data_IF_495364016372
#
_entry.id   IF_495364016372
#
_cell.length_a   1.000
_cell.length_b   1.000
_cell.length_c   1.000
_cell.angle_alpha   90.00
_cell.angle_beta   90.00
_cell.angle_gamma   90.00
#
_symmetry.space_group_name_H-M   'P 1'
#
loop_
_entity.id
_entity.type
_entity.pdbx_description
1 polymer ?
#
# COMPACT_ATOMS: atom_id res chain seq x y z
N UNK A 1 -11.39 45.41 46.18
CA UNK A 1 -12.14 45.85 47.52
C UNK A 1 -12.32 44.21 48.58
N UNK A 2 -11.32 44.57 49.34
CA UNK A 2 -11.25 43.70 50.20
C UNK A 2 -12.17 42.72 51.07
N UNK A 3 -12.36 40.85 50.92
CA UNK A 3 -13.25 40.01 51.55
C UNK A 3 -12.76 39.31 52.06
N UNK A 4 -12.83 38.91 53.34
CA UNK A 4 -12.04 37.99 54.00
C UNK A 4 -12.44 36.18 54.14
N UNK A 5 -11.82 35.35 54.01
CA UNK A 5 -11.55 33.95 54.88
C UNK A 5 -12.26 34.15 56.41
N UNK A 6 -12.93 33.01 56.57
CA UNK A 6 -13.29 32.79 58.23
C UNK A 6 -13.27 31.55 58.10
N UNK A 7 -12.63 31.12 58.36
CA UNK A 7 -12.77 29.31 58.90
C UNK A 7 -13.08 28.97 60.26
N UNK A 8 -14.11 28.22 60.35
CA UNK A 8 -14.88 27.01 61.04
C UNK A 8 -14.11 25.80 61.55
N UNK A 9 -13.23 25.13 62.45
CA UNK A 9 -13.25 24.17 62.83
C UNK A 9 -14.57 23.48 63.23
N UNK A 10 -14.68 22.08 62.95
CA UNK A 10 -15.52 21.54 63.58
C UNK A 10 -15.47 20.23 63.40
N UNK A 11 -15.60 18.76 64.71
CA UNK A 11 -15.10 17.46 64.95
C UNK A 11 -16.36 16.51 64.25
N UNK A 12 -15.29 15.53 63.52
CA UNK A 12 -16.07 13.92 63.56
C UNK A 12 -16.66 13.77 62.36
N UNK A 13 -16.89 13.05 61.73
CA UNK A 13 -17.35 11.52 61.95
C UNK A 13 -16.76 11.22 60.25
N UNK A 14 -16.30 9.35 60.51
CA UNK A 14 -15.60 9.21 59.23
C UNK A 14 -17.36 8.96 58.80
N UNK A 15 -17.46 9.20 57.04
CA UNK A 15 -18.16 8.65 56.21
C UNK A 15 -17.00 7.92 55.10
N UNK A 16 -17.12 6.92 54.98
CA UNK A 16 -16.62 6.07 54.18
C UNK A 16 -17.44 6.54 52.39
N UNK A 17 -17.37 7.42 51.45
CA UNK A 17 -17.75 7.76 50.41
C UNK A 17 -17.00 7.05 49.97
N UNK A 18 -17.59 5.86 49.12
CA UNK A 18 -17.33 4.56 48.00
C UNK A 18 -17.95 5.83 46.83
N UNK A 19 -16.23 5.72 45.87
CA UNK A 19 -16.92 6.55 44.72
C UNK A 19 -17.32 5.06 44.16
N UNK A 20 -18.48 5.88 43.56
CA UNK A 20 -19.72 4.55 42.79
C UNK A 20 -18.70 5.14 41.05
N UNK A 21 -17.33 4.52 40.42
CA UNK A 21 -17.61 4.54 38.59
C UNK A 21 -18.90 4.89 38.14
N UNK A 22 -18.67 5.97 37.24
CA UNK A 22 -19.69 5.68 36.48
C UNK A 22 -20.23 4.11 35.56
N UNK A 23 -20.91 3.88 35.18
CA UNK A 23 -21.28 2.53 34.58
C UNK A 23 -20.92 2.99 33.22
N UNK A 24 -19.52 2.00 32.57
CA UNK A 24 -19.41 2.01 31.36
C UNK A 24 -21.07 1.17 30.75
N UNK A 25 -21.98 1.28 30.58
CA UNK A 25 -23.34 0.74 30.22
C UNK A 25 -23.87 2.01 29.33
N UNK A 26 -23.26 2.09 28.11
CA UNK A 26 -23.97 2.67 26.92
C UNK A 26 -22.82 4.02 26.62
N UNK A 27 -22.00 3.14 25.52
CA UNK A 27 -21.33 3.25 24.47
C UNK A 27 -22.17 2.76 23.18
N UNK A 28 -22.66 3.67 22.61
CA UNK A 28 -23.46 3.61 20.98
C UNK A 28 -22.01 2.81 20.50
N UNK A 29 -22.16 1.52 20.21
CA UNK A 29 -22.18 1.00 18.89
C UNK A 29 -21.76 1.71 17.91
N UNK A 30 -21.08 2.11 16.83
CA UNK A 30 -21.06 2.61 15.51
C UNK A 30 -21.86 2.11 15.10
N UNK A 31 -22.95 2.69 14.73
CA UNK A 31 -23.79 2.51 13.98
C UNK A 31 -23.77 3.64 12.98
N UNK A 32 -23.17 2.78 12.03
CA UNK A 32 -22.94 3.03 10.28
C UNK A 32 -21.23 2.22 10.00
N UNK A 33 -21.16 1.26 9.94
CA UNK A 33 -20.22 0.45 9.03
C UNK A 33 -20.53 1.15 7.77
N UNK A 34 -20.03 2.41 6.97
CA UNK A 34 -20.21 2.59 5.84
C UNK A 34 -20.12 1.61 4.62
N UNK A 35 -20.67 1.32 3.70
CA UNK A 35 -20.80 0.32 3.01
C UNK A 35 -19.35 -0.09 2.36
N UNK A 36 -19.28 -1.39 2.81
CA UNK A 36 -17.97 -1.80 2.26
C UNK A 36 -17.87 -1.95 0.68
N UNK A 37 -16.89 -1.08 -0.06
CA UNK A 37 -17.43 -0.55 -1.56
C UNK A 37 -17.35 -2.52 -2.32
N UNK A 38 -18.30 -2.33 -3.01
CA UNK A 38 -18.59 -3.49 -3.36
C UNK A 38 -18.27 -3.64 -4.98
N UNK A 39 -17.84 -5.22 -5.49
CA UNK A 39 -16.88 -5.11 -6.65
C UNK A 39 -17.47 -4.37 -7.50
N UNK A 40 -16.58 -4.11 -8.44
CA UNK A 40 -17.18 -3.12 -9.83
C UNK A 40 -18.47 -4.07 -10.42
N UNK A 41 -18.16 -5.18 -10.71
CA UNK A 41 -19.30 -5.91 -11.21
C UNK A 41 -21.11 -5.80 -10.91
N UNK A 42 -21.26 -4.70 -9.27
CA UNK A 42 -22.59 -4.58 -8.78
C UNK A 42 -23.14 -3.42 -10.05
N UNK A 43 -22.10 -2.22 -10.28
CA UNK A 43 -22.79 -1.40 -11.45
C UNK A 43 -23.25 -1.89 -12.87
N UNK A 44 -23.09 -3.24 -12.92
CA UNK A 44 -22.81 -4.02 -14.28
C UNK A 44 -24.10 -5.43 -14.01
N UNK A 45 -23.29 -6.51 -14.49
CA UNK A 45 -23.75 -8.02 -13.89
C UNK A 45 -22.59 -9.04 -13.40
N UNK A 46 -22.89 -8.80 -12.00
CA UNK A 46 -21.86 -10.03 -10.77
C UNK A 46 -22.41 -11.16 -11.06
N UNK A 47 -21.61 -12.23 -11.50
CA UNK A 47 -21.58 -13.48 -11.70
C UNK A 47 -20.59 -14.40 -10.69
N UNK A 48 -20.61 -15.13 -10.41
CA UNK A 48 -19.67 -16.46 -9.39
C UNK A 48 -18.40 -16.41 -10.10
N UNK A 49 -17.90 -15.95 -11.16
CA UNK A 49 -16.67 -15.76 -11.77
C UNK A 49 -16.15 -14.63 -11.38
N UNK A 50 -16.31 -13.77 -11.41
CA UNK A 50 -16.57 -11.94 -10.76
C UNK A 50 -15.37 -12.14 -9.40
N UNK A 51 -15.51 -12.92 -8.42
CA UNK A 51 -15.25 -12.94 -7.00
C UNK A 51 -14.18 -14.18 -6.92
N UNK A 52 -13.14 -13.52 -6.11
CA UNK A 52 -12.30 -14.74 -6.08
C UNK A 52 -12.07 -15.46 -5.22
N UNK A 53 -12.90 -15.74 -4.22
CA UNK A 53 -13.52 -15.89 -3.06
C UNK A 53 -14.96 -16.03 -2.37
N UNK A 54 -15.85 -17.21 -1.90
CA UNK A 54 -16.93 -17.15 -1.22
C UNK A 54 -17.36 -16.05 -0.32
N UNK A 55 -16.58 -15.53 0.71
CA UNK A 55 -16.73 -14.24 1.38
C UNK A 55 -17.14 -12.96 0.41
N UNK A 56 -16.20 -12.84 -0.65
CA UNK A 56 -16.80 -11.66 -0.94
C UNK A 56 -18.10 -11.43 -2.04
N UNK A 57 -18.44 -12.84 -2.90
CA UNK A 57 -19.52 -12.88 -3.04
C UNK A 57 -20.57 -13.41 -1.98
N UNK A 58 -20.31 -13.43 -0.25
CA UNK A 58 -21.72 -13.21 0.35
C UNK A 58 -21.88 -11.93 0.77
N UNK A 59 -20.77 -11.06 0.25
CA UNK A 59 -21.17 -9.90 1.08
C UNK A 59 -21.59 -9.27 -0.15
N UNK A 60 -21.95 -9.08 -1.31
CA UNK A 60 -23.15 -8.68 -2.42
C UNK A 60 -23.97 -9.52 -2.24
N UNK A 61 -24.01 -10.58 -2.07
CA UNK A 61 -25.34 -11.11 -1.53
C UNK A 61 -26.48 -10.44 -0.29
N UNK A 62 -25.42 -10.26 0.50
CA UNK A 62 -25.77 -9.48 1.32
C UNK A 62 -26.10 -8.09 1.69
N UNK A 63 -25.56 -7.78 0.41
CA UNK A 63 -25.67 -6.10 0.56
C UNK A 63 -27.25 -5.64 -0.65
N UNK A 64 -27.39 -6.84 -0.77
CA UNK A 64 -29.14 -6.70 -1.68
C UNK A 64 -29.51 -7.60 -2.31
N UNK A 65 -30.92 -6.91 -1.34
CA UNK A 65 -31.99 -7.76 -0.86
C UNK A 65 -32.36 -8.11 -2.55
N UNK A 66 -33.05 -9.78 -2.34
CA UNK A 66 -33.61 -10.62 -3.43
C UNK A 66 -32.92 -11.06 -4.54
N UNK A 67 -31.27 -10.53 -4.25
CA UNK A 67 -30.05 -11.17 -4.86
C UNK A 67 -30.42 -11.11 -6.56
N UNK A 68 -30.16 -9.67 -6.59
CA UNK A 68 -30.69 -9.09 -8.06
C UNK A 68 -29.14 -10.16 -9.22
N UNK A 69 -28.13 -10.55 -8.62
CA UNK A 69 -27.00 -11.16 -9.23
C UNK A 69 -27.27 -12.83 -9.36
N UNK A 70 -27.98 -13.34 -8.68
CA UNK A 70 -28.60 -14.39 -8.73
C UNK A 70 -27.06 -15.48 -7.77
N UNK A 71 -25.90 -14.94 -7.33
CA UNK A 71 -25.45 -15.60 -6.21
C UNK A 71 -25.83 -16.62 -5.65
N UNK A 72 -27.08 -16.81 -5.13
CA UNK A 72 -27.38 -18.02 -4.48
C UNK A 72 -28.26 -18.75 -5.04
N UNK A 73 -28.53 -19.32 -5.80
CA UNK A 73 -29.21 -20.00 -6.77
C UNK A 73 -29.88 -20.99 -6.12
N UNK A 74 -29.75 -21.63 -5.50
CA UNK A 74 -30.45 -21.97 -4.77
C UNK A 74 -31.52 -22.09 -3.23
N UNK A 75 -31.07 -20.53 -3.24
CA UNK A 75 -31.61 -20.30 -2.05
C UNK A 75 -31.48 -20.99 -0.49
N UNK A 76 -30.19 -20.72 -0.28
CA UNK A 76 -29.89 -21.46 0.77
C UNK A 76 -29.18 -20.48 2.11
N UNK A 77 -28.95 -18.85 1.60
CA UNK A 77 -28.39 -17.78 2.06
C UNK A 77 -27.12 -18.24 1.61
N UNK A 78 -25.98 -19.30 0.96
CA UNK A 78 -24.25 -19.07 0.69
C UNK A 78 -24.17 -19.02 -0.73
N UNK A 79 -23.99 -17.46 -1.00
CA UNK A 79 -23.47 -17.19 -2.41
C UNK A 79 -22.27 -18.03 -2.83
N UNK A 80 -22.60 -18.11 -4.32
CA UNK A 80 -21.34 -18.67 -4.66
C UNK A 80 -20.92 -19.77 -4.25
N UNK A 81 -21.27 -20.91 -3.72
CA UNK A 81 -20.85 -22.14 -2.81
C UNK A 81 -19.30 -23.06 -3.27
N UNK A 82 -19.44 -22.75 -4.57
CA UNK A 82 -18.48 -23.55 -5.92
C UNK A 82 -17.16 -22.82 -5.26
N UNK A 83 -17.09 -21.15 -4.96
CA UNK A 83 -16.10 -21.07 -4.57
C UNK A 83 -14.86 -20.85 -4.12
N UNK A 84 -14.00 -20.61 -3.46
CA UNK A 84 -13.51 -21.20 -2.22
C UNK A 84 -13.91 -20.61 -0.77
N UNK A 85 -13.42 -21.07 0.62
CA UNK A 85 -14.36 -20.39 1.10
C UNK A 85 -13.66 -19.23 2.01
N UNK A 86 -12.38 -19.05 1.82
CA UNK A 86 -11.54 -17.84 1.40
C UNK A 86 -10.83 -18.44 0.12
N UNK A 87 -10.34 -17.24 -0.31
CA UNK A 87 -8.81 -17.88 -1.00
C UNK A 87 -8.05 -18.55 -0.24
N UNK A 88 -7.97 -19.71 0.38
CA UNK A 88 -7.18 -20.68 1.00
C UNK A 88 -5.90 -20.24 1.26
N UNK A 89 -5.54 -19.09 1.24
CA UNK A 89 -3.93 -18.23 1.38
C UNK A 89 -3.42 -19.60 2.04
N UNK A 90 -2.40 -20.38 0.59
CA UNK A 90 -1.44 -20.96 0.53
C UNK A 90 -0.93 -20.77 2.39
N UNK A 91 -1.14 -22.06 2.78
CA UNK A 91 -0.72 -22.36 4.55
C UNK A 91 0.71 -21.56 4.30
N UNK A 92 0.70 -20.42 5.46
CA UNK A 92 1.80 -19.77 4.88
C UNK A 92 2.72 -20.45 4.69
N UNK A 93 3.18 -20.57 3.54
CA UNK A 93 4.12 -21.24 3.12
C UNK A 93 5.48 -20.63 3.95
N UNK A 94 6.13 -21.44 4.96
CA UNK A 94 7.26 -21.03 5.34
C UNK A 94 8.06 -20.55 4.20
N UNK A 95 7.88 -19.40 3.73
CA UNK A 95 8.42 -18.45 2.97
C UNK A 95 9.46 -17.48 4.02
N UNK A 96 9.99 -17.90 4.87
CA UNK A 96 11.10 -17.04 5.35
C UNK A 96 11.47 -16.14 4.16
N UNK A 97 11.02 -15.50 3.24
CA UNK A 97 11.44 -14.50 2.16
C UNK A 97 13.08 -14.24 3.24
N UNK A 98 14.05 -14.73 2.65
CA UNK A 98 15.72 -14.18 3.00
C UNK A 98 15.80 -13.07 2.51
N UNK A 99 15.01 -12.25 1.69
CA UNK A 99 14.92 -10.97 0.89
C UNK A 99 14.08 -10.36 1.67
N UNK A 100 14.46 -9.15 2.28
CA UNK A 100 14.39 -8.09 3.82
C UNK A 100 12.92 -7.31 2.62
N UNK A 101 13.49 -7.21 1.74
CA UNK A 101 12.33 -6.15 0.42
C UNK A 101 10.78 -7.31 0.50
N UNK A 102 10.54 -8.58 0.14
CA UNK A 102 9.12 -9.18 0.45
C UNK A 102 9.06 -9.45 1.84
N UNK A 103 8.93 -8.80 2.87
CA UNK A 103 8.74 -9.11 4.09
C UNK A 103 6.97 -9.01 4.08
N UNK A 104 6.50 -7.92 3.70
CA UNK A 104 4.62 -8.39 3.44
C UNK A 104 4.17 -9.37 2.49
N UNK A 105 5.15 -9.62 1.71
CA UNK A 105 4.72 -10.75 0.87
C UNK A 105 5.26 -10.45 -0.38
N UNK A 106 4.43 -11.03 -1.87
CA UNK A 106 4.85 -10.88 -3.30
C UNK A 106 3.58 -11.00 -3.82
N UNK A 107 3.09 -9.39 -4.10
CA UNK A 107 1.65 -9.24 -4.30
C UNK A 107 0.80 -9.94 -5.21
N UNK A 108 1.35 -10.12 -6.28
CA UNK A 108 1.07 -10.87 -7.62
C UNK A 108 1.82 -12.49 -7.72
N UNK A 109 2.23 -13.13 -6.85
CA UNK A 109 2.86 -14.32 -6.82
C UNK A 109 3.95 -13.79 -7.93
N UNK A 110 5.28 -13.03 -8.18
CA UNK A 110 5.59 -12.69 -9.17
C UNK A 110 6.63 -13.97 -9.14
N UNK A 111 7.19 -14.47 -10.53
CA UNK A 111 8.10 -15.43 -10.33
C UNK A 111 9.26 -15.20 -11.76
N UNK A 112 9.85 -16.43 -12.22
CA UNK A 112 11.02 -16.66 -13.10
C UNK A 112 10.13 -17.34 -14.89
N UNK A 113 8.53 -17.43 -14.52
CA UNK A 113 8.41 -18.15 -15.70
C UNK A 113 7.54 -17.14 -16.62
N UNK A 114 7.10 -16.17 -15.75
CA UNK A 114 5.47 -15.46 -16.68
C UNK A 114 6.37 -13.80 -16.78
N UNK A 115 6.41 -13.69 -18.01
CA UNK A 115 7.79 -12.46 -18.53
C UNK A 115 6.55 -10.90 -18.13
N UNK A 116 5.03 -11.40 -17.61
CA UNK A 116 4.54 -10.31 -17.49
C UNK A 116 4.36 -10.52 -15.89
N UNK A 117 4.80 -11.08 -15.08
CA UNK A 117 5.12 -10.98 -13.96
C UNK A 117 6.41 -11.45 -13.19
N UNK A 118 7.30 -11.25 -13.88
CA UNK A 118 8.67 -11.87 -13.83
C UNK A 118 9.56 -11.11 -12.61
N UNK A 119 9.73 -11.97 -11.45
CA UNK A 119 9.91 -11.75 -9.99
C UNK A 119 11.56 -10.89 -10.71
N UNK A 120 12.59 -9.94 -10.01
CA UNK A 120 13.89 -9.39 -10.18
C UNK A 120 14.43 -9.25 -8.28
N UNK A 121 14.78 -9.97 -8.00
CA UNK A 121 15.60 -9.39 -6.33
C UNK A 121 16.59 -9.13 -6.55
N UNK A 122 16.75 -8.07 -5.83
CA UNK A 122 18.25 -7.08 -5.95
C UNK A 122 18.19 -6.83 -4.26
N UNK A 123 20.01 -6.52 -3.67
CA UNK A 123 19.94 -6.51 -2.31
C UNK A 123 19.39 -5.08 -2.64
N UNK A 124 18.71 -3.90 -2.64
CA UNK A 124 18.11 -3.24 -2.99
C UNK A 124 16.79 -2.65 -3.01
N UNK A 125 16.54 -3.82 -3.70
CA UNK A 125 14.82 -3.99 -3.46
C UNK A 125 14.44 -4.87 -4.69
N UNK A 126 13.16 -5.37 -4.35
CA UNK A 126 12.39 -6.35 -5.20
C UNK A 126 11.49 -5.89 -6.45
N UNK A 127 11.21 -6.50 -7.41
CA UNK A 127 10.55 -6.20 -7.99
C UNK A 127 9.67 -7.01 -9.15
N UNK A 128 8.40 -7.14 -9.55
CA UNK A 128 7.60 -7.64 -10.43
C UNK A 128 7.83 -6.74 -11.73
N UNK A 129 8.18 -7.09 -12.91
CA UNK A 129 8.39 -6.93 -14.10
C UNK A 129 7.18 -7.29 -15.17
N UNK A 130 6.99 -6.05 -16.24
CA UNK A 130 5.49 -6.73 -17.12
C UNK A 130 6.55 -6.40 -18.16
N UNK A 131 6.87 -7.86 -19.39
CA UNK A 131 7.83 -6.86 -20.00
C UNK A 131 7.10 -6.30 -21.42
N UNK A 132 5.27 -6.84 -21.45
CA UNK A 132 4.62 -6.17 -22.44
C UNK A 132 4.21 -4.55 -22.26
N UNK A 133 4.09 -4.36 -21.27
CA UNK A 133 4.21 -3.23 -20.50
C UNK A 133 5.67 -2.31 -20.22
N UNK A 134 6.91 -2.64 -20.97
CA UNK A 134 7.88 -2.01 -20.40
C UNK A 134 8.02 -1.41 -18.81
N UNK A 135 7.26 -1.58 -17.61
CA UNK A 135 7.50 -1.35 -16.84
C UNK A 135 7.22 -2.14 -15.71
N UNK A 136 7.68 -1.96 -14.53
CA UNK A 136 7.45 -2.79 -13.30
C UNK A 136 5.82 -2.80 -13.01
N UNK A 137 5.25 -3.99 -12.40
CA UNK A 137 3.92 -3.92 -11.85
C UNK A 137 3.89 -3.24 -10.67
N UNK A 138 4.99 -3.87 -9.61
CA UNK A 138 5.22 -3.18 -8.21
C UNK A 138 6.66 -3.44 -7.95
N UNK A 139 6.90 -2.36 -7.08
CA UNK A 139 8.29 -2.12 -6.51
C UNK A 139 8.34 -2.33 -5.15
N UNK A 140 9.00 -3.47 -4.63
CA UNK A 140 9.07 -3.35 -3.10
C UNK A 140 10.20 -3.47 -2.55
N UNK A 141 10.12 -2.51 -1.57
CA UNK A 141 11.64 -2.29 -0.27
C UNK A 141 11.47 -1.91 0.78
N UNK A 142 12.51 -2.42 1.56
CA UNK A 142 12.55 -1.98 3.11
C UNK A 142 13.76 -0.67 3.29
N UNK A 143 13.08 0.41 3.69
CA UNK A 143 14.06 1.84 4.30
C UNK A 143 14.23 1.98 5.75
N UNK A 144 15.34 1.88 5.97
CA UNK A 144 16.07 2.52 7.56
C UNK A 144 16.65 3.11 7.50
N UNK A 145 17.30 3.48 8.55
CA UNK A 145 18.75 4.11 8.62
C UNK A 145 19.93 3.56 8.06
N UNK A 146 19.81 2.48 7.58
CA UNK A 146 20.75 2.01 7.46
C UNK A 146 21.09 2.18 6.14
N UNK A 147 20.11 2.48 5.17
CA UNK A 147 20.42 2.39 3.76
C UNK A 147 20.87 4.24 3.62
N UNK A 148 20.46 5.06 4.26
CA UNK A 148 21.04 6.27 4.50
C UNK A 148 22.53 6.61 4.24
N UNK A 149 22.69 8.04 4.18
CA UNK A 149 23.93 8.09 4.00
C UNK A 149 24.28 9.36 2.91
N UNK A 150 25.49 9.79 2.65
CA UNK A 150 25.74 10.90 2.18
C UNK A 150 26.08 10.84 0.58
N UNK A 151 25.90 10.10 0.12
CA UNK A 151 26.36 9.62 -1.19
C UNK A 151 25.37 10.43 -2.67
N UNK A 152 25.90 11.35 -2.89
CA UNK A 152 25.47 12.09 -4.00
C UNK A 152 24.14 11.27 -5.55
N UNK A 153 23.75 11.80 -5.61
CA UNK A 153 22.68 11.38 -6.93
C UNK A 153 23.56 11.08 -7.95
N UNK A 154 23.33 9.72 -8.12
CA UNK A 154 24.15 9.33 -9.74
C UNK A 154 23.50 9.33 -11.02
N UNK A 155 22.83 10.11 -11.58
CA UNK A 155 21.64 10.28 -12.44
C UNK A 155 22.85 9.10 -13.48
N UNK A 156 22.53 8.11 -13.18
CA UNK A 156 23.22 7.42 -14.28
C UNK A 156 22.22 6.18 -15.08
N UNK A 157 20.84 6.44 -15.43
CA UNK A 157 19.88 5.61 -16.40
C UNK A 157 20.03 5.21 -16.99
N UNK A 158 20.07 3.75 -16.86
CA UNK A 158 20.19 2.48 -17.92
C UNK A 158 19.62 2.02 -18.22
N UNK A 159 19.40 0.77 -18.94
CA UNK A 159 18.93 -0.73 -19.35
C UNK A 159 19.07 -1.79 -17.97
N UNK A 160 18.24 -3.12 -17.43
CA UNK A 160 18.60 -3.87 -16.74
C UNK A 160 18.83 -4.60 -17.52
N UNK A 161 19.86 -5.39 -17.47
CA UNK A 161 20.76 -6.27 -18.01
C UNK A 161 20.22 -7.95 -17.32
N UNK A 162 19.21 -7.49 -16.14
CA UNK A 162 18.76 -8.84 -15.63
C UNK A 162 17.43 -9.20 -15.82
N UNK A 163 16.75 -8.48 -16.85
CA UNK A 163 15.98 -8.91 -17.73
C UNK A 163 16.21 -10.49 -18.72
N UNK A 164 15.63 -11.23 -18.43
CA UNK A 164 15.41 -12.34 -19.60
C UNK A 164 15.32 -11.99 -21.05
N UNK A 165 15.98 -12.63 -21.92
CA UNK A 165 16.13 -12.80 -23.30
C UNK A 165 14.62 -12.66 -23.90
N UNK A 166 14.59 -12.02 -24.80
CA UNK A 166 13.19 -11.91 -25.54
C UNK A 166 12.05 -11.13 -25.01
N UNK A 167 12.33 -9.88 -23.48
CA UNK A 167 11.70 -9.09 -23.33
C UNK A 167 12.52 -7.63 -23.86
N UNK A 168 11.55 -6.52 -24.09
CA UNK A 168 12.36 -5.54 -24.84
C UNK A 168 13.17 -4.57 -23.52
N UNK A 169 14.14 -4.11 -23.32
CA UNK A 169 14.56 -3.71 -22.68
C UNK A 169 14.69 -1.74 -23.03
N UNK A 170 14.07 -1.65 -22.07
CA UNK A 170 13.83 -0.22 -21.88
C UNK A 170 14.92 1.03 -21.80
N UNK A 171 14.89 1.54 -22.50
CA UNK A 171 16.22 2.64 -22.59
C UNK A 171 15.53 4.23 -21.91
N UNK A 172 16.95 5.23 -21.29
CA UNK A 172 16.39 6.30 -21.04
C UNK A 172 15.91 7.15 -22.37
N UNK A 173 16.31 6.42 -23.50
CA UNK A 173 15.80 7.30 -24.82
C UNK A 173 14.41 7.28 -25.38
N UNK A 174 13.81 6.01 -24.44
CA UNK A 174 12.11 5.84 -25.22
C UNK A 174 11.65 6.66 -24.05
N UNK A 175 11.75 7.51 -23.79
CA UNK A 175 11.57 8.55 -22.35
C UNK A 175 11.83 10.14 -22.99
N UNK A 176 12.75 10.23 -24.23
CA UNK A 176 13.16 11.44 -24.61
C UNK A 176 11.91 12.42 -25.15
N UNK A 177 11.79 13.14 -25.25
CA UNK A 177 10.69 14.03 -25.90
C UNK A 177 9.29 13.57 -25.80
N UNK A 178 8.85 13.09 -24.85
CA UNK A 178 7.76 12.36 -24.57
C UNK A 178 6.89 13.12 -23.69
N UNK A 179 7.39 14.05 -22.89
CA UNK A 179 6.69 14.85 -21.82
C UNK A 179 6.67 14.27 -20.57
N UNK A 180 7.26 12.99 -20.68
CA UNK A 180 7.24 12.31 -19.06
C UNK A 180 8.39 12.50 -18.44
N UNK A 181 8.57 12.38 -16.99
CA UNK A 181 9.78 12.28 -16.19
C UNK A 181 9.93 10.66 -16.30
N UNK A 182 11.39 10.55 -16.10
CA UNK A 182 11.67 9.57 -15.64
C UNK A 182 11.85 9.00 -14.24
N UNK A 183 10.67 8.92 -13.74
CA UNK A 183 10.05 9.00 -12.54
C UNK A 183 10.40 7.46 -11.40
N UNK A 184 11.05 7.56 -11.05
CA UNK A 184 11.73 6.66 -9.69
C UNK A 184 10.59 5.72 -8.92
N UNK A 185 10.50 4.87 -8.75
CA UNK A 185 9.38 3.91 -7.83
C UNK A 185 10.30 3.60 -6.29
N UNK A 186 11.87 3.18 -6.06
CA UNK A 186 12.41 3.51 -5.10
C UNK A 186 13.63 4.53 -5.46
N UNK A 187 13.11 5.88 -4.75
CA UNK A 187 14.05 7.09 -4.88
C UNK A 187 15.23 6.53 -4.61
N UNK A 188 16.01 7.62 -5.55
CA UNK A 188 17.51 7.64 -5.29
C UNK A 188 18.10 8.01 -3.89
N UNK A 189 17.39 8.91 -2.88
CA UNK A 189 17.26 9.02 -2.23
C UNK A 189 17.05 8.07 -0.81
N UNK A 190 16.11 7.02 -0.86
CA UNK A 190 16.17 5.91 -0.13
C UNK A 190 17.44 5.06 -0.42
N UNK A 191 18.46 5.27 -1.22
CA UNK A 191 19.75 4.63 -1.16
C UNK A 191 20.72 5.19 -1.64
N UNK A 192 21.18 5.78 -0.66
CA UNK A 192 22.51 7.10 0.02
C UNK A 192 23.65 6.50 0.35
N UNK A 193 23.41 5.17 1.14
CA UNK A 193 24.19 4.71 1.74
C UNK A 193 26.07 4.52 1.09
N UNK A 194 26.13 3.99 -0.27
CA UNK A 194 26.42 3.77 -0.84
C UNK A 194 26.35 4.26 -2.54
N UNK A 195 27.94 4.61 -3.79
CA UNK A 195 27.29 4.96 -5.27
C UNK A 195 26.80 3.58 -6.01
N UNK A 196 27.04 2.39 -5.31
CA UNK A 196 26.29 1.66 -5.78
C UNK A 196 25.27 1.16 -5.66
N UNK A 197 24.72 1.40 -4.42
CA UNK A 197 23.24 0.95 -4.01
C UNK A 197 22.45 2.35 -4.56
N UNK A 198 22.85 3.53 -4.70
CA UNK A 198 22.52 4.73 -5.56
C UNK A 198 21.97 4.27 -7.33
N UNK A 199 23.30 3.52 -7.29
CA UNK A 199 23.43 3.32 -8.83
C UNK A 199 22.01 2.83 -9.62
N UNK A 200 21.84 1.49 -8.67
CA UNK A 200 20.92 0.80 -8.71
C UNK A 200 19.42 1.14 -9.00
N UNK A 201 19.22 2.28 -8.50
CA UNK A 201 17.92 3.06 -8.59
C UNK A 201 18.10 3.32 -10.08
N UNK A 202 18.64 3.92 -10.78
CA UNK A 202 18.52 4.00 -11.90
C UNK A 202 18.55 3.13 -13.10
N UNK A 203 17.99 1.76 -12.62
CA UNK A 203 18.04 0.94 -13.85
C UNK A 203 16.39 1.11 -14.21
N UNK A 204 15.87 0.96 -15.46
CA UNK A 204 15.31 1.33 -16.53
C UNK A 204 13.74 0.63 -15.81
N UNK A 205 14.06 -0.98 -15.34
CA UNK A 205 12.89 -1.82 -14.21
C UNK A 205 12.14 -1.15 -13.18
N UNK A 206 13.13 -0.08 -12.62
CA UNK A 206 12.69 0.73 -11.52
C UNK A 206 12.36 2.16 -11.85
N UNK A 207 11.96 2.61 -12.74
CA UNK A 207 11.33 3.91 -13.73
C UNK A 207 9.54 3.46 -14.43
N UNK A 208 8.79 4.31 -13.94
CA UNK A 208 7.68 4.70 -14.33
C UNK A 208 7.61 5.90 -15.41
N UNK A 209 6.88 5.83 -16.30
CA UNK A 209 6.82 7.24 -17.14
C UNK A 209 5.78 8.46 -16.07
N UNK A 210 6.42 9.22 -15.20
CA UNK A 210 5.63 9.93 -14.75
C UNK A 210 5.37 11.55 -15.22
N UNK A 211 4.16 11.95 -15.19
CA UNK A 211 4.49 13.53 -15.17
C UNK A 211 4.72 14.86 -14.27
N UNK A 212 5.17 15.49 -14.99
CA UNK A 212 6.37 16.21 -13.94
C UNK A 212 5.53 16.75 -12.78
N UNK A 213 4.53 17.02 -12.79
CA UNK A 213 3.63 18.03 -11.63
C UNK A 213 3.40 16.61 -10.57
N UNK A 214 3.37 15.33 -10.64
CA UNK A 214 2.98 14.06 -9.69
C UNK A 214 4.41 14.25 -9.74
N UNK A 215 5.52 13.87 -10.04
CA UNK A 215 6.90 12.84 -9.79
C UNK A 215 7.91 14.00 -8.88
N UNK A 216 7.16 15.49 -9.42
CA UNK A 216 8.00 16.19 -8.77
C UNK A 216 7.38 17.42 -7.55
N UNK A 217 6.18 17.28 -7.31
CA UNK A 217 5.13 17.63 -6.89
C UNK A 217 4.91 16.24 -5.44
N UNK A 218 3.52 16.13 -4.99
CA UNK A 218 2.97 15.46 -4.41
C UNK A 218 3.79 13.76 -4.03
N UNK A 219 3.81 13.63 -5.39
CA UNK A 219 5.08 11.96 -4.87
C UNK A 219 5.95 12.43 -4.55
N UNK A 220 6.82 13.13 -4.67
CA UNK A 220 8.26 13.44 -3.93
C UNK A 220 7.99 14.21 -2.89
N UNK A 221 6.93 14.49 -2.32
CA UNK A 221 6.75 15.39 -0.82
C UNK A 221 6.28 14.04 -0.12
N UNK A 222 5.62 12.82 -0.76
CA UNK A 222 5.67 11.71 0.23
C UNK A 222 6.79 10.67 0.31
N UNK A 223 7.89 10.93 -0.39
CA UNK A 223 9.12 10.00 -0.80
C UNK A 223 9.72 11.29 0.46
N UNK A 224 9.74 12.39 0.50
CA UNK A 224 10.46 13.62 1.69
C UNK A 224 9.79 12.73 3.12
N UNK A 225 8.54 12.68 3.42
CA UNK A 225 7.72 12.15 4.15
C UNK A 225 8.33 10.87 5.02
N UNK A 226 8.39 10.14 4.25
CA UNK A 226 8.81 8.58 4.35
C UNK A 226 10.67 8.79 4.65
N UNK A 227 11.53 9.67 4.59
CA UNK A 227 12.64 9.56 5.02
C UNK A 227 12.41 10.19 6.48
N UNK A 228 11.88 11.18 6.51
CA UNK A 228 11.26 11.95 7.44
C UNK A 228 10.95 11.03 8.58
N UNK A 229 10.56 10.12 8.68
CA UNK A 229 10.01 9.34 9.32
C UNK A 229 10.84 8.36 10.07
N UNK A 230 11.87 7.95 8.94
CA UNK A 230 13.57 7.42 9.54
C UNK A 230 14.42 7.97 9.89
N UNK A 231 14.99 9.43 9.53
CA UNK A 231 15.99 10.19 9.77
C UNK A 231 15.39 11.35 11.66
N UNK A 232 14.58 11.19 11.26
CA UNK A 232 13.81 12.05 12.40
C UNK A 232 13.16 11.52 13.84
N UNK A 233 12.64 9.88 13.37
CA UNK A 233 11.78 9.29 14.40
C UNK A 233 12.40 7.99 14.51
N UNK A 234 13.48 7.06 13.71
CA UNK A 234 14.28 6.12 13.58
C UNK A 234 13.10 5.14 12.95
N UNK A 235 12.37 5.29 12.34
CA UNK A 235 11.75 4.27 12.26
C UNK A 235 11.65 3.55 10.61
N UNK A 236 11.65 1.89 10.65
CA UNK A 236 11.56 1.26 9.88
C UNK A 236 10.35 1.33 8.22
N UNK A 237 10.61 1.19 7.20
CA UNK A 237 9.37 1.08 6.46
C UNK A 237 9.54 0.30 5.62
N UNK A 238 8.21 -0.37 5.44
CA UNK A 238 8.24 -1.48 4.21
C UNK A 238 7.26 -1.13 3.44
N UNK A 239 7.57 -0.61 2.19
CA UNK A 239 7.18 -0.32 1.13
C UNK A 239 6.72 -0.94 -0.12
N UNK A 240 5.63 -0.63 -0.55
CA UNK A 240 5.45 -1.30 -1.78
C UNK A 240 4.68 -0.66 -2.86
N UNK A 241 5.12 0.03 -3.70
CA UNK A 241 4.66 1.10 -4.84
C UNK A 241 4.80 0.76 -6.43
N UNK A 242 3.64 1.15 -7.67
CA UNK A 242 3.53 0.52 -8.74
C UNK A 242 2.55 1.51 -9.30
N UNK A 243 2.09 1.25 -10.46
CA UNK A 243 1.81 2.03 -11.28
C UNK A 243 0.11 1.37 -11.83
N UNK A 244 -1.08 1.35 -12.08
CA UNK A 244 -1.86 0.75 -13.01
C UNK A 244 -2.79 1.28 -14.21
N UNK A 245 -3.66 0.80 -14.65
CA UNK A 245 -4.19 1.39 -15.72
C UNK A 245 -3.54 1.97 -16.86
N UNK A 246 -3.75 2.70 -18.30
CA UNK A 246 -3.19 2.84 -18.92
C UNK A 246 -3.48 4.17 -19.81
N UNK A 247 -2.81 5.53 -19.43
CA UNK A 247 -2.99 6.47 -19.52
C UNK A 247 -2.56 7.01 -21.35
N UNK A 248 -1.36 6.58 -21.39
CA UNK A 248 -0.79 6.52 -23.19
C UNK A 248 0.24 5.41 -22.98
N UNK A 249 0.91 5.27 -24.74
CA UNK A 249 1.88 4.13 -24.28
C UNK A 249 3.02 4.81 -24.81
N UNK A 250 4.70 5.14 -24.90
CA UNK A 250 5.82 5.14 -25.12
C UNK A 250 6.42 4.45 -26.22
N UNK A 251 7.22 4.69 -26.88
CA UNK A 251 8.62 3.40 -27.45
C UNK A 251 7.69 2.92 -28.40
N UNK A 252 7.15 3.34 -29.34
CA UNK A 252 5.95 2.56 -30.67
C UNK A 252 4.82 1.50 -29.74
N UNK A 253 4.61 1.68 -28.44
CA UNK A 253 3.67 1.06 -27.59
C UNK A 253 4.44 -0.05 -26.57
N UNK A 254 5.94 -0.05 -26.57
CA UNK A 254 6.72 -0.93 -25.60
C UNK A 254 6.63 -0.27 -24.29
N UNK A 255 6.51 0.53 -23.51
CA UNK A 255 6.55 1.73 -22.36
C UNK A 255 4.79 2.29 -22.38
N UNK A 256 4.46 1.61 -21.36
CA UNK A 256 3.26 2.04 -20.88
C UNK A 256 3.51 3.01 -19.89
N UNK A 257 2.20 3.75 -20.34
CA UNK A 257 2.28 5.27 -19.38
C UNK A 257 1.10 4.36 -18.30
N UNK A 258 1.36 4.66 -16.98
CA UNK A 258 0.15 4.41 -15.67
C UNK A 258 -0.85 5.46 -15.76
N UNK A 259 -2.24 5.19 -15.65
CA UNK A 259 -2.78 6.42 -15.61
C UNK A 259 -2.84 6.51 -13.84
N UNK A 260 -2.54 5.55 -13.31
CA UNK A 260 -2.41 5.89 -11.45
C UNK A 260 -1.30 5.76 -11.28
N UNK A 261 -0.85 6.20 -10.07
CA UNK A 261 0.36 5.90 -9.05
C UNK A 261 -0.08 6.01 -8.07
N UNK A 262 0.57 4.68 -7.02
CA UNK A 262 -0.10 3.60 -5.74
C UNK A 262 1.17 3.52 -5.24
N UNK A 263 0.85 4.39 -3.58
CA UNK A 263 1.86 3.41 -2.58
C UNK A 263 1.40 2.70 -1.30
N UNK A 264 1.95 2.23 -0.68
CA UNK A 264 1.54 1.27 0.38
C UNK A 264 2.88 1.02 1.55
N UNK A 265 2.79 1.86 2.75
CA UNK A 265 3.78 1.75 3.56
C UNK A 265 3.74 1.65 4.60
N UNK A 266 4.15 0.52 5.29
CA UNK A 266 3.96 -0.29 6.63
C UNK A 266 5.21 0.69 7.46
N UNK A 267 4.84 0.92 8.79
CA UNK A 267 5.74 2.24 9.78
C UNK A 267 5.71 0.77 10.79
N UNK A 268 7.02 0.50 11.08
CA UNK A 268 7.14 -0.19 12.29
C UNK A 268 8.75 0.73 12.81
N UNK A 269 8.40 -0.17 14.18
CA UNK A 269 9.49 0.82 15.27
C UNK A 269 10.94 -0.23 14.82
N UNK A 270 12.26 0.64 15.40
CA UNK A 270 13.21 -0.05 15.27
C UNK A 270 13.40 -1.34 15.89
N UNK A 271 14.07 -2.24 14.87
CA UNK A 271 14.18 -3.84 15.36
C UNK A 271 13.09 -4.40 15.40
N UNK A 272 11.84 -4.05 15.07
CA UNK A 272 10.55 -4.58 14.79
C UNK A 272 10.62 -5.53 13.39
N UNK A 273 9.70 -6.45 13.55
CA UNK A 273 9.19 -7.19 12.47
C UNK A 273 7.87 -7.71 11.93
N UNK A 274 7.88 -8.81 11.16
CA UNK A 274 6.34 -8.74 10.57
C UNK A 274 5.20 -8.82 11.76
N UNK A 275 6.17 -9.89 12.71
CA UNK A 275 5.55 -10.07 13.95
C UNK A 275 4.70 -9.62 14.95
N UNK A 276 5.35 -8.72 14.54
CA UNK A 276 5.14 -7.39 15.72
C UNK A 276 4.12 -6.19 14.93
N UNK A 277 3.94 -7.36 13.84
CA UNK A 277 2.70 -5.82 13.26
C UNK A 277 0.82 -6.14 14.38
N UNK A 278 0.59 -5.09 14.35
CA UNK A 278 -0.65 -5.28 15.05
C UNK A 278 -1.90 -4.43 14.38
N UNK A 279 -2.92 -4.68 15.04
CA UNK A 279 -4.09 -3.61 14.37
C UNK A 279 -3.99 -2.13 14.62
N UNK A 280 -3.06 -1.73 15.39
CA UNK A 280 -2.54 0.11 15.89
C UNK A 280 -1.17 0.24 14.72
N UNK A 281 -0.89 -0.82 13.97
CA UNK A 281 0.41 -0.62 12.97
C UNK A 281 0.16 0.02 11.87
N UNK A 282 0.61 1.53 11.47
CA UNK A 282 0.19 2.33 10.73
C UNK A 282 0.41 2.37 9.24
N UNK A 283 -0.23 1.92 8.67
CA UNK A 283 -0.47 1.46 7.23
C UNK A 283 -0.87 2.84 6.20
N UNK A 284 -0.11 3.49 5.64
CA UNK A 284 -0.26 4.67 4.88
C UNK A 284 -0.28 4.28 3.28
N UNK A 285 -1.46 4.12 2.61
CA UNK A 285 -2.27 3.54 1.09
C UNK A 285 -2.35 4.99 1.05
N UNK A 286 -1.77 5.39 -0.37
CA UNK A 286 -2.32 6.53 -1.57
C UNK A 286 -2.47 6.24 -2.86
N UNK A 287 -3.36 6.45 -3.63
CA UNK A 287 -3.69 6.27 -4.92
C UNK A 287 -3.65 7.67 -6.01
N UNK A 288 -3.19 8.10 -6.44
CA UNK A 288 -2.30 9.22 -7.39
C UNK A 288 -2.89 8.99 -8.80
N UNK A 289 -3.46 10.13 -8.99
CA UNK A 289 -3.72 10.24 -10.59
C UNK A 289 -2.31 10.47 -11.49
N UNK A 290 -1.90 10.27 -12.65
CA UNK A 290 -0.65 10.06 -12.53
C UNK A 290 -1.37 11.67 -14.09
N UNK A 291 -1.43 12.95 -13.31
CA UNK A 291 -1.79 13.78 -14.37
C UNK A 291 -1.17 15.32 -14.16
N UNK A 292 -1.60 16.43 -14.81
CA UNK A 292 -1.27 17.43 -15.22
C UNK A 292 -1.58 18.16 -13.76
N UNK A 293 -2.71 18.35 -13.27
CA UNK A 293 -2.88 19.00 -12.35
C UNK A 293 -3.70 17.99 -10.99
N UNK A 294 -2.27 18.56 -10.22
CA UNK A 294 -2.27 17.77 -8.82
C UNK A 294 -2.74 18.59 -7.23
N UNK A 295 -2.94 18.44 -6.55
CA UNK A 295 -3.08 19.19 -5.09
C UNK A 295 -1.79 18.72 -4.71
N UNK A 296 -1.75 19.83 -4.09
CA UNK A 296 -0.43 20.16 -3.34
C UNK A 296 0.24 19.31 -2.31
N UNK A 297 -0.40 18.34 -1.99
CA UNK A 297 -0.72 17.83 -0.06
C UNK A 297 -1.87 16.06 -0.84
N UNK A 298 -0.24 15.08 -0.50
CA UNK A 298 -0.46 14.06 -0.93
C UNK A 298 -1.15 12.75 0.04
N UNK A 299 -1.51 13.74 1.25
CA UNK A 299 -2.75 13.28 1.56
C UNK A 299 -3.74 12.94 1.64
N UNK A 300 -3.84 14.05 0.24
CA UNK A 300 -5.53 14.26 -0.40
C UNK A 300 -6.11 13.08 -1.23
N UNK A 301 -4.32 12.00 -1.03
CA UNK A 301 -4.76 10.42 -1.96
C UNK A 301 -5.11 9.79 -1.53
N UNK A 302 -4.74 9.61 -0.26
CA UNK A 302 -5.07 8.31 0.99
C UNK A 302 -6.36 7.76 0.34
N UNK A 303 -6.23 5.97 0.79
CA UNK A 303 -7.14 5.16 0.35
C UNK A 303 -6.88 4.34 1.02
N UNK A 304 -7.58 3.05 1.08
CA UNK A 304 -7.06 1.85 1.64
C UNK A 304 -6.68 0.96 1.04
N UNK A 305 -5.90 -0.23 1.27
CA UNK A 305 -5.32 -1.03 0.62
C UNK A 305 -6.38 -2.32 -0.27
N UNK A 306 -7.64 -2.46 0.34
CA UNK A 306 -8.48 -3.27 -0.09
C UNK A 306 -8.87 -2.32 -1.25
N UNK A 307 -9.13 -1.03 -1.53
CA UNK A 307 -9.18 -0.77 -2.95
C UNK A 307 -7.98 -0.76 -3.77
N UNK A 308 -7.20 -0.85 -3.54
CA UNK A 308 -5.78 -1.08 -4.56
C UNK A 308 -5.67 -2.26 -4.88
N UNK A 309 -6.08 -3.37 -3.94
CA UNK A 309 -6.28 -4.48 -3.94
C UNK A 309 -6.77 -5.01 -5.74
N UNK A 310 -8.28 -3.99 -5.41
CA UNK A 310 -9.63 -4.49 -5.76
C UNK A 310 -9.20 -3.85 -7.34
N UNK A 311 -8.40 -3.09 -7.78
CA UNK A 311 -7.48 -2.00 -8.61
C UNK A 311 -6.63 -2.54 -9.22
N UNK A 312 -6.01 -3.16 -8.53
CA UNK A 312 -4.67 -3.86 -9.15
C UNK A 312 -4.88 -5.39 -9.50
N UNK A 313 -5.82 -5.90 -8.58
CA UNK A 313 -5.71 -7.24 -8.38
C UNK A 313 -4.46 -8.30 -7.55
N UNK A 314 -3.71 -7.68 -6.70
CA UNK A 314 -2.79 -7.63 -5.87
C UNK A 314 -3.57 -7.91 -4.71
N UNK A 315 -2.17 -9.06 -3.41
CA UNK A 315 -2.49 -9.29 -2.12
C UNK A 315 -1.41 -8.49 -1.52
N UNK A 316 -1.49 -7.30 -0.94
CA UNK A 316 -0.26 -6.37 -0.74
C UNK A 316 0.08 -6.60 0.57
N UNK A 317 -0.40 -7.27 1.62
CA UNK A 317 0.15 -7.98 2.95
C UNK A 317 0.24 -9.16 3.15
N UNK A 318 0.16 -9.99 2.16
CA UNK A 318 -0.11 -11.24 2.27
C UNK A 318 0.45 -12.38 3.26
N UNK A 319 1.64 -11.73 3.44
CA UNK A 319 2.37 -12.47 4.77
C UNK A 319 2.13 -11.70 5.86
N UNK A 320 0.72 -10.73 6.19
CA UNK A 320 0.11 -10.75 7.70
C UNK A 320 -0.72 -11.08 8.05
N UNK A 321 -0.97 -11.99 9.30
CA UNK A 321 -1.88 -12.41 10.02
C UNK A 321 -3.29 -12.15 9.59
N UNK A 322 -3.87 -12.85 8.64
CA UNK A 322 -5.22 -12.39 8.10
C UNK A 322 -6.56 -11.58 8.58
N UNK A 323 -6.07 -12.09 10.28
CA UNK A 323 -6.83 -11.35 10.89
C UNK A 323 -6.60 -9.99 11.24
N UNK A 324 -5.65 -9.46 10.83
CA UNK A 324 -5.03 -8.03 11.68
C UNK A 324 -4.79 -7.41 10.03
N UNK A 325 -4.82 -8.04 8.76
CA UNK A 325 -4.65 -7.50 7.75
C UNK A 325 -6.34 -6.96 7.06
N UNK A 326 -7.23 -8.36 7.17
CA UNK A 326 -8.13 -7.62 7.17
C UNK A 326 -8.87 -6.39 8.11
N UNK A 327 -8.25 -6.00 9.04
CA UNK A 327 -8.16 -4.56 9.39
C UNK A 327 -7.62 -3.28 9.24
N UNK A 328 -6.46 -3.61 8.92
CA UNK A 328 -5.30 -2.49 8.27
C UNK A 328 -6.08 -2.31 7.01
N UNK A 329 -6.20 -3.48 6.00
CA UNK A 329 -6.64 -3.34 4.35
C UNK A 329 -7.63 -2.39 4.59
N UNK A 330 -8.76 -2.67 5.26
CA UNK A 330 -9.95 -1.57 5.44
C UNK A 330 -9.95 -0.23 5.73
N UNK A 331 -8.73 0.25 6.48
CA UNK A 331 -8.88 1.26 7.38
C UNK A 331 -7.86 2.52 6.03
N UNK A 332 -8.20 3.37 6.74
CA UNK A 332 -7.43 4.57 6.19
C UNK A 332 -6.53 5.22 7.48
N UNK A 333 -5.56 5.04 7.68
CA UNK A 333 -4.47 5.53 8.61
C UNK A 333 -4.81 7.07 8.75
N UNK A 334 -5.25 7.51 10.07
CA UNK A 334 -5.29 8.91 10.20
C UNK A 334 -4.12 9.87 10.89
N UNK A 335 -2.85 10.34 9.75
CA UNK A 335 -1.51 10.67 10.12
C UNK A 335 -1.91 11.96 10.74
N UNK A 336 -0.92 11.76 11.70
CA UNK A 336 -1.33 12.95 12.87
C UNK A 336 -0.37 14.50 12.36
N UNK A 337 -1.44 15.31 12.53
CA UNK A 337 -1.22 16.34 11.60
C UNK A 337 0.28 17.34 12.69
N UNK A 338 1.28 17.79 11.60
CA UNK A 338 2.11 18.97 11.96
C UNK A 338 2.04 20.07 12.98
N UNK A 339 2.21 19.96 13.74
CA UNK A 339 1.59 21.33 14.88
C UNK A 339 2.83 22.11 15.09
#
# INVERSE_FOLDING_TARGET
>A
MRGFCRSLVGLGILAISGCVLPGIDNLPLPTSVEPTRLPPCVDDDCNCGDFRDQPLAQLVLESFADDPFVLDRDGNGVACEALPPVSAGLEPATQTSENVHLTLGNPSNAGGENLNNYLLERAQYALSYNGDRGVANWVSWHLSADWLGSTERQDNFRQDGGLPTGVYQVTPNDYRNTGYDRGHIVPSGDRTRSPQDNSVTFLMTNILPQVPENNRGVWRELEEYSRDLVDQFDQELFIIAGGYGVQARLAEGRVTVPSRLWKVIVVLDPGQSLADVDLSTPVIVVDMPNGDVMGTDWRAYQTTADRLELATGYDLLSLVPVEIQAVLEASVYAIPGRQ
#
